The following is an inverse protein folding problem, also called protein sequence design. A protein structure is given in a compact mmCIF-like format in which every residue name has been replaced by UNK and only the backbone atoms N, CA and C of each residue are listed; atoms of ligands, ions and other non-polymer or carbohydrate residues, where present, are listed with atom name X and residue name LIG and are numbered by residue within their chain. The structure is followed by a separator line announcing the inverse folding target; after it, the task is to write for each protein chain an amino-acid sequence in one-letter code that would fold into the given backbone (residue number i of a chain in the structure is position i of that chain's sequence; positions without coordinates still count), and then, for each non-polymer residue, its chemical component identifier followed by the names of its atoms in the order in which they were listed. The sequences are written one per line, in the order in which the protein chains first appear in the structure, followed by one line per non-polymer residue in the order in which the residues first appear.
data_IF_517007684173
#
_entry.id   IF_517007684173
#
_cell.length_a   1.000
_cell.length_b   1.000
_cell.length_c   1.000
_cell.angle_alpha   90.00
_cell.angle_beta   90.00
_cell.angle_gamma   90.00
#
_symmetry.space_group_name_H-M   'P 1'
#
loop_
_entity.id
_entity.type
_entity.pdbx_description
1 polymer ?
#
# COMPACT_ATOMS: atom_id res chain seq x y z
N UNK A 1 -65.85 -31.06 21.18
CA UNK A 1 -64.80 -31.61 22.02
C UNK A 1 -63.78 -30.63 22.23
N UNK A 2 -63.59 -30.21 23.51
CA UNK A 2 -62.71 -29.49 24.17
C UNK A 2 -61.69 -28.03 23.36
N UNK A 3 -61.79 -27.39 23.36
CA UNK A 3 -61.70 -25.99 24.57
C UNK A 3 -59.92 -26.46 24.82
N UNK A 4 -59.41 -25.48 24.88
CA UNK A 4 -58.45 -24.60 25.61
C UNK A 4 -58.24 -23.08 25.57
N UNK A 5 -58.63 -22.60 26.28
CA UNK A 5 -58.27 -21.41 27.03
C UNK A 5 -58.48 -21.94 28.63
N UNK A 6 -57.52 -20.60 29.34
CA UNK A 6 -56.00 -19.77 29.31
C UNK A 6 -55.79 -19.90 30.10
N UNK A 7 -54.06 -19.45 30.38
CA UNK A 7 -53.23 -19.05 31.50
C UNK A 7 -53.27 -17.68 31.54
N UNK A 8 -54.21 -17.13 32.93
CA UNK A 8 -53.82 -15.50 33.10
C UNK A 8 -52.83 -15.77 34.27
N UNK A 9 -51.73 -14.42 34.64
CA UNK A 9 -52.36 -13.83 36.21
C UNK A 9 -51.35 -12.96 36.07
N UNK A 10 -51.44 -11.54 36.00
CA UNK A 10 -51.65 -10.08 36.89
C UNK A 10 -49.70 -9.64 37.28
N UNK A 11 -49.46 -8.71 37.36
CA UNK A 11 -49.86 -7.77 38.42
C UNK A 11 -49.29 -6.74 37.73
N UNK A 12 -50.34 -5.16 37.96
CA UNK A 12 -50.18 -4.19 38.47
C UNK A 12 -48.73 -3.64 38.65
N UNK A 13 -48.88 -2.19 38.25
CA UNK A 13 -48.27 -1.14 38.50
C UNK A 13 -47.51 0.32 38.39
N UNK A 14 -48.33 1.02 38.14
CA UNK A 14 -47.65 2.40 37.92
C UNK A 14 -46.56 3.01 39.02
N UNK A 15 -45.39 2.96 37.97
CA UNK A 15 -44.25 3.79 38.80
C UNK A 15 -43.76 4.87 37.61
N UNK A 16 -44.03 6.33 37.98
CA UNK A 16 -43.43 7.52 37.51
C UNK A 16 -41.73 7.50 38.15
N UNK A 17 -40.90 7.56 37.06
CA UNK A 17 -39.98 8.54 37.56
C UNK A 17 -38.91 8.51 36.41
N UNK A 18 -38.03 9.59 35.98
CA UNK A 18 -37.28 10.04 35.00
C UNK A 18 -36.43 9.44 34.40
N UNK A 19 -37.07 10.01 32.61
CA UNK A 19 -36.01 10.01 32.02
C UNK A 19 -35.20 10.90 32.98
N UNK A 20 -33.73 10.08 33.43
CA UNK A 20 -32.39 10.92 33.02
C UNK A 20 -31.54 10.75 31.53
N UNK A 21 -32.01 11.69 31.15
CA UNK A 21 -31.01 11.57 29.53
C UNK A 21 -29.50 11.68 30.02
N UNK A 22 -28.92 10.22 30.09
CA UNK A 22 -27.38 9.77 29.94
C UNK A 22 -27.24 10.22 29.03
N UNK A 23 -26.97 11.58 28.47
CA UNK A 23 -25.80 11.89 27.59
C UNK A 23 -24.72 11.12 27.73
N UNK A 24 -24.81 9.60 27.31
CA UNK A 24 -23.65 9.13 27.07
C UNK A 24 -23.24 9.47 25.78
N UNK A 25 -22.46 10.35 25.48
CA UNK A 25 -21.76 10.81 24.87
C UNK A 25 -20.55 9.70 23.88
N UNK A 26 -21.14 9.10 23.55
CA UNK A 26 -20.38 7.81 22.95
C UNK A 26 -19.30 8.39 22.01
N UNK A 27 -18.29 8.21 23.14
CA UNK A 27 -16.88 8.65 22.09
C UNK A 27 -16.67 7.75 21.67
N UNK A 28 -17.31 7.63 20.20
CA UNK A 28 -16.54 6.45 19.29
C UNK A 28 -15.02 7.01 19.14
N UNK A 29 -14.12 6.93 20.47
CA UNK A 29 -13.06 6.42 19.53
C UNK A 29 -12.89 5.48 18.47
N UNK A 30 -12.92 6.04 17.52
CA UNK A 30 -12.43 5.41 16.18
C UNK A 30 -10.99 5.66 16.51
N UNK A 31 -10.32 3.96 17.18
CA UNK A 31 -9.55 3.62 17.35
C UNK A 31 -9.30 3.66 15.73
N UNK A 32 -8.59 3.74 14.98
CA UNK A 32 -8.08 3.62 13.48
C UNK A 32 -7.62 2.37 13.81
N UNK A 33 -6.90 1.36 13.11
CA UNK A 33 -6.81 0.38 12.85
C UNK A 33 -5.45 0.43 12.50
N UNK A 34 -4.40 -0.03 13.50
CA UNK A 34 -2.95 0.34 12.80
C UNK A 34 -2.98 -0.08 11.34
N UNK A 35 -2.03 0.46 10.30
CA UNK A 35 -2.07 0.16 8.84
C UNK A 35 -0.70 -1.16 8.59
N UNK A 36 -0.27 -1.20 9.44
CA UNK A 36 1.02 -2.59 9.55
C UNK A 36 0.52 -3.39 10.53
N UNK A 37 1.22 -4.97 10.41
CA UNK A 37 0.88 -5.41 11.95
C UNK A 37 2.80 -5.77 11.87
N UNK A 38 3.37 -6.80 13.37
CA UNK A 38 4.51 -6.85 13.32
C UNK A 38 4.91 -7.63 12.32
N UNK A 39 5.74 -7.70 11.81
CA UNK A 39 6.54 -8.81 11.11
C UNK A 39 5.91 -7.96 9.52
N UNK A 40 5.28 -6.83 9.12
CA UNK A 40 5.06 -6.54 8.07
C UNK A 40 6.19 -5.95 7.43
N UNK A 41 6.89 -6.20 6.26
CA UNK A 41 7.98 -5.08 5.87
C UNK A 41 7.62 -4.06 5.41
N UNK A 42 7.96 -2.60 5.30
CA UNK A 42 8.14 -1.51 5.03
C UNK A 42 8.97 -1.22 4.32
N UNK A 43 8.82 0.21 3.26
CA UNK A 43 9.64 1.11 2.90
C UNK A 43 9.35 2.52 3.56
N UNK A 44 10.09 3.36 4.15
CA UNK A 44 10.13 4.45 5.16
C UNK A 44 11.41 5.27 4.39
N UNK A 45 11.29 6.84 5.26
CA UNK A 45 11.77 7.77 5.06
C UNK A 45 12.26 7.56 6.26
N UNK A 46 13.97 7.39 6.88
CA UNK A 46 14.31 7.77 7.73
C UNK A 46 14.52 9.29 8.10
N UNK A 47 13.93 10.25 9.32
CA UNK A 47 13.78 11.34 9.13
C UNK A 47 14.91 12.36 8.97
N UNK A 48 16.22 11.63 9.55
CA UNK A 48 17.13 12.55 9.84
C UNK A 48 17.86 12.51 8.60
N UNK A 49 18.04 11.61 7.68
CA UNK A 49 18.23 11.27 6.18
C UNK A 49 17.83 11.62 5.17
N UNK A 50 16.27 11.80 5.07
CA UNK A 50 15.38 11.46 4.07
C UNK A 50 15.83 10.51 3.20
N UNK A 51 16.33 9.44 3.32
CA UNK A 51 16.93 7.84 2.89
C UNK A 51 15.95 7.11 3.13
N UNK A 52 15.30 6.76 1.95
CA UNK A 52 14.71 5.56 1.90
C UNK A 52 15.67 4.37 2.34
N UNK A 53 14.52 3.56 3.32
CA UNK A 53 14.98 2.17 4.09
C UNK A 53 13.79 1.48 4.12
N UNK A 54 14.54 0.08 3.91
CA UNK A 54 13.90 -1.08 4.04
C UNK A 54 13.43 -1.72 5.55
N UNK A 55 12.33 -1.92 6.28
CA UNK A 55 12.61 -2.95 7.81
C UNK A 55 11.34 -3.39 7.86
N UNK A 56 11.18 -4.14 9.25
CA UNK A 56 10.28 -5.07 9.60
C UNK A 56 9.72 -4.92 10.78
N UNK A 57 8.67 -4.15 10.88
CA UNK A 57 7.24 -3.56 11.78
C UNK A 57 7.48 -4.46 12.89
N UNK A 58 8.35 -4.39 14.06
CA UNK A 58 8.36 -5.12 15.45
C UNK A 58 7.15 -4.85 16.19
N UNK A 59 6.75 -3.84 16.37
CA UNK A 59 4.93 -3.31 17.23
C UNK A 59 4.78 -1.74 16.70
N UNK A 60 3.59 -2.05 17.71
CA UNK A 60 2.99 -0.26 16.99
C UNK A 60 2.63 0.48 18.04
N UNK A 61 2.79 1.26 18.64
CA UNK A 61 2.58 2.36 19.84
C UNK A 61 1.07 3.31 19.02
N UNK A 62 0.08 3.29 19.76
CA UNK A 62 -0.96 4.34 19.05
C UNK A 62 -0.75 5.69 20.37
N UNK A 63 -0.47 7.04 19.57
CA UNK A 63 -0.34 8.19 19.97
C UNK A 63 -1.86 8.94 20.19
N UNK A 64 -2.85 8.36 20.25
CA UNK A 64 -4.10 8.82 20.29
C UNK A 64 -4.29 9.50 18.78
N UNK A 65 -4.94 11.31 18.88
CA UNK A 65 -4.92 12.14 17.46
C UNK A 65 -3.97 11.88 16.71
N UNK A 66 -2.22 11.95 17.31
CA UNK A 66 -1.53 11.58 16.11
C UNK A 66 -1.01 10.55 15.28
N UNK A 67 -1.92 9.19 15.95
CA UNK A 67 -1.75 8.30 14.82
C UNK A 67 -0.73 7.45 15.70
N UNK A 68 -0.56 6.33 14.70
CA UNK A 68 0.31 5.67 15.11
C UNK A 68 1.57 5.83 15.17
N UNK A 69 3.36 5.57 15.78
CA UNK A 69 4.43 5.18 15.75
C UNK A 69 4.44 3.98 15.77
N UNK A 70 5.44 3.09 14.62
CA UNK A 70 6.26 1.77 14.09
C UNK A 70 6.97 1.92 15.18
N UNK A 71 7.28 0.95 15.72
CA UNK A 71 8.88 0.66 15.71
C UNK A 71 9.77 -0.94 14.89
N UNK A 72 10.35 0.01 14.23
CA UNK A 72 10.68 -0.88 12.77
C UNK A 72 12.75 -1.50 13.33
N UNK A 73 12.77 -2.52 12.50
CA UNK A 73 14.14 -2.90 12.95
C UNK A 73 14.84 -3.12 11.21
N UNK A 74 15.64 -2.34 10.81
CA UNK A 74 16.52 -2.38 9.30
C UNK A 74 17.23 -3.80 9.48
N UNK A 75 17.80 -3.65 8.16
CA UNK A 75 18.81 -4.91 8.00
C UNK A 75 19.74 -5.33 9.05
N UNK A 76 20.60 -4.11 9.14
CA UNK A 76 21.32 -4.17 10.64
C UNK A 76 21.11 -4.09 11.84
N UNK A 77 19.61 -4.25 12.06
CA UNK A 77 19.25 -4.60 13.15
C UNK A 77 18.73 -3.10 13.91
N UNK A 78 18.99 -2.30 13.54
CA UNK A 78 19.13 -0.98 13.99
C UNK A 78 17.65 -0.61 13.89
N UNK A 79 17.37 0.03 15.27
CA UNK A 79 15.57 0.23 15.81
C UNK A 79 15.67 2.12 15.27
N UNK A 80 14.11 1.96 14.42
CA UNK A 80 13.69 3.25 14.11
C UNK A 80 12.48 3.41 14.59
N UNK A 81 11.97 4.56 15.30
CA UNK A 81 10.26 5.13 15.49
C UNK A 81 10.38 5.68 14.42
N UNK A 82 8.79 5.29 13.07
CA UNK A 82 8.35 5.65 12.27
C UNK A 82 7.15 6.44 12.24
N UNK A 83 6.53 7.31 12.33
CA UNK A 83 5.32 7.45 12.26
C UNK A 83 4.22 7.05 10.92
N UNK A 84 2.76 6.93 10.87
CA UNK A 84 2.57 6.48 9.50
C UNK A 84 2.53 7.09 8.70
N UNK A 85 2.85 8.53 8.38
CA UNK A 85 2.86 9.08 7.44
C UNK A 85 4.20 8.84 6.60
N UNK A 86 5.36 8.65 7.38
CA UNK A 86 6.62 8.26 6.75
C UNK A 86 6.81 6.96 6.18
N UNK A 87 5.89 5.99 6.33
CA UNK A 87 5.99 5.03 5.30
C UNK A 87 5.40 5.30 4.07
N UNK A 88 5.84 4.18 2.92
CA UNK A 88 5.53 4.72 1.44
C UNK A 88 5.16 3.40 1.38
N UNK A 89 5.59 2.27 1.82
CA UNK A 89 4.24 1.11 0.91
C UNK A 89 4.40 0.00 2.50
N UNK A 90 3.10 -0.56 2.95
CA UNK A 90 3.18 -1.55 3.84
C UNK A 90 3.29 -3.30 3.13
N UNK A 91 4.14 -4.27 3.59
CA UNK A 91 3.70 -5.07 2.82
C UNK A 91 3.35 -6.56 3.56
N UNK A 92 2.25 -6.99 3.68
CA UNK A 92 1.85 -8.10 4.92
C UNK A 92 3.03 -9.15 5.06
N UNK A 93 2.77 -9.72 6.25
CA UNK A 93 4.38 -10.67 6.25
C UNK A 93 4.45 -11.88 5.39
N UNK A 94 4.98 -11.69 4.54
CA UNK A 94 5.10 -13.20 4.21
C UNK A 94 5.11 -15.00 5.01
N UNK A 95 4.11 -15.37 4.07
CA UNK A 95 3.74 -16.90 5.48
C UNK A 95 5.05 -17.62 4.51
N UNK A 96 5.44 -17.48 3.69
CA UNK A 96 7.05 -18.35 3.41
C UNK A 96 7.97 -17.74 5.03
N UNK A 97 7.87 -16.78 5.41
CA UNK A 97 9.11 -16.49 6.17
C UNK A 97 9.18 -17.54 7.54
N UNK A 98 10.20 -18.38 7.71
CA UNK A 98 10.67 -19.36 8.25
C UNK A 98 10.41 -18.47 10.15
N UNK A 99 10.08 -19.50 10.89
CA UNK A 99 9.88 -18.96 12.33
C UNK A 99 11.43 -18.64 13.14
N UNK A 100 11.39 -17.67 13.49
CA UNK A 100 12.94 -17.32 13.80
C UNK A 100 13.62 -16.62 12.79
N UNK A 101 13.23 -16.48 11.41
CA UNK A 101 13.80 -15.40 10.51
C UNK A 101 14.67 -14.32 11.01
N UNK A 102 16.05 -13.92 10.73
CA UNK A 102 15.97 -12.64 11.47
C UNK A 102 16.20 -12.00 10.39
N UNK A 103 15.86 -10.40 10.78
CA UNK A 103 15.12 -8.98 10.02
C UNK A 103 16.32 -8.77 8.60
N UNK A 104 17.68 -9.14 8.50
CA UNK A 104 18.52 -9.51 7.26
C UNK A 104 17.91 -10.48 6.26
N UNK A 105 17.53 -11.25 6.72
CA UNK A 105 17.24 -12.69 6.04
C UNK A 105 15.78 -12.36 5.38
N UNK A 106 14.91 -11.69 5.82
CA UNK A 106 13.30 -11.24 5.96
C UNK A 106 13.68 -10.16 4.67
N UNK A 107 14.47 -9.54 4.76
CA UNK A 107 14.76 -8.31 4.24
C UNK A 107 15.89 -8.61 2.61
N UNK A 108 16.16 -9.70 2.51
CA UNK A 108 17.26 -9.86 1.65
C UNK A 108 16.90 -9.30 0.15
N UNK A 109 15.67 -10.41 0.18
CA UNK A 109 15.23 -10.30 -1.37
C UNK A 109 15.05 -8.65 -1.83
N UNK A 110 14.14 -7.80 -0.76
CA UNK A 110 13.11 -6.76 -1.35
C UNK A 110 14.27 -5.80 -1.37
N UNK A 111 15.81 -5.98 -0.14
CA UNK A 111 16.97 -4.92 -0.89
C UNK A 111 17.39 -5.64 -2.16
N UNK A 112 17.59 -6.64 -2.74
CA UNK A 112 18.03 -7.35 -4.14
C UNK A 112 17.02 -6.06 -5.30
N UNK A 113 15.82 -6.49 -4.59
CA UNK A 113 15.15 -5.82 -5.87
C UNK A 113 14.71 -4.21 -5.48
N UNK A 114 15.02 -3.39 -4.52
CA UNK A 114 15.27 -2.03 -3.99
C UNK A 114 17.05 -2.00 -5.09
N UNK A 115 17.64 -2.69 -5.40
CA UNK A 115 18.55 -2.22 -6.06
C UNK A 115 18.74 -1.89 -7.71
N UNK A 116 18.12 -2.92 -7.90
CA UNK A 116 17.40 -3.18 -9.27
C UNK A 116 16.86 -1.45 -10.03
N UNK A 117 17.24 -1.70 -10.81
CA UNK A 117 16.66 -0.64 -12.12
C UNK A 117 14.73 -0.96 -12.40
N UNK A 118 14.31 -0.15 -12.54
CA UNK A 118 12.78 0.10 -13.03
C UNK A 118 12.80 -1.41 -14.33
N UNK A 119 13.63 -1.12 -15.13
CA UNK A 119 13.72 -2.50 -16.57
C UNK A 119 14.10 -3.46 -16.21
N UNK A 120 14.62 -3.48 -14.80
CA UNK A 120 14.95 -5.12 -14.10
C UNK A 120 13.71 -5.70 -12.82
N UNK A 121 12.98 -4.94 -13.13
CA UNK A 121 11.71 -5.50 -12.09
C UNK A 121 10.83 -6.75 -12.65
N UNK A 122 10.92 -7.07 -13.95
CA UNK A 122 10.34 -8.74 -14.42
C UNK A 122 9.32 -8.17 -15.17
N UNK A 123 9.03 -6.82 -15.76
CA UNK A 123 7.73 -6.27 -16.85
C UNK A 123 8.24 -5.80 -17.96
N UNK A 124 8.00 -6.31 -19.09
CA UNK A 124 8.31 -5.59 -20.05
C UNK A 124 7.70 -4.78 -20.44
N UNK A 125 8.18 -3.52 -20.90
CA UNK A 125 7.70 -2.04 -21.58
C UNK A 125 6.58 -2.11 -22.08
N UNK A 126 6.36 -2.91 -23.25
CA UNK A 126 5.28 -3.45 -23.92
C UNK A 126 3.71 -3.89 -23.58
N UNK A 127 4.64 -4.87 -22.07
CA UNK A 127 3.40 -5.39 -21.14
C UNK A 127 2.87 -4.32 -20.27
N UNK A 128 3.78 -3.07 -20.07
CA UNK A 128 3.23 -2.42 -18.89
C UNK A 128 2.11 -0.74 -20.07
N UNK A 129 2.84 -1.01 -21.81
CA UNK A 129 1.91 0.04 -22.14
C UNK A 129 0.49 -0.84 -22.50
N UNK A 130 0.61 -1.89 -22.64
CA UNK A 130 -0.76 -3.03 -23.10
C UNK A 130 -1.66 -2.72 -21.43
N UNK A 131 -1.17 -2.36 -20.74
CA UNK A 131 -1.85 -2.90 -19.30
C UNK A 131 -2.56 -0.90 -19.15
N UNK A 132 -1.32 0.28 -19.57
CA UNK A 132 -2.02 1.64 -19.45
C UNK A 132 -3.23 1.60 -20.58
N UNK A 133 -3.07 1.25 -22.09
CA UNK A 133 -4.00 0.86 -22.58
C UNK A 133 -5.32 0.68 -22.34
N UNK A 134 -5.34 -0.74 -21.73
CA UNK A 134 -6.54 -1.05 -21.20
C UNK A 134 -6.69 -0.19 -19.85
N UNK A 135 -6.06 0.15 -18.68
CA UNK A 135 -7.04 1.05 -17.96
C UNK A 135 -7.42 2.03 -18.38
N UNK A 136 -6.66 3.02 -19.17
CA UNK A 136 -6.97 4.36 -20.19
C UNK A 136 -8.73 4.05 -20.59
N UNK A 137 -8.68 2.99 -21.89
CA UNK A 137 -10.10 2.64 -22.23
C UNK A 137 -11.54 2.24 -21.24
N UNK A 138 -10.84 1.82 -19.86
CA UNK A 138 -11.98 1.41 -19.10
C UNK A 138 -12.67 3.05 -18.41
N UNK A 139 -12.60 4.03 -18.49
CA UNK A 139 -12.89 5.01 -17.96
C UNK A 139 -12.57 5.27 -16.53
N UNK A 140 -12.45 4.67 -15.46
CA UNK A 140 -12.54 4.46 -14.27
C UNK A 140 -11.53 5.65 -13.58
N UNK A 141 -11.76 6.31 -13.11
CA UNK A 141 -11.35 7.81 -12.16
C UNK A 141 -9.84 7.16 -11.38
N UNK A 142 -9.66 5.66 -11.42
CA UNK A 142 -8.70 5.44 -10.71
C UNK A 142 -8.76 3.65 -10.55
N UNK A 143 -6.85 2.99 -10.41
CA UNK A 143 -6.73 1.93 -10.64
C UNK A 143 -5.99 1.38 -9.26
N UNK A 144 -6.00 0.40 -8.76
CA UNK A 144 -5.18 0.13 -7.94
C UNK A 144 -3.79 -0.59 -8.16
N UNK A 145 -3.01 -1.03 -7.96
CA UNK A 145 -1.36 -1.33 -8.37
C UNK A 145 -1.84 -2.55 -8.70
N UNK A 146 -2.90 -3.66 -7.40
CA UNK A 146 -2.99 -5.12 -8.09
C UNK A 146 -3.79 -5.31 -9.33
N UNK A 147 -4.66 -3.84 -9.25
CA UNK A 147 -5.69 -4.28 -10.78
C UNK A 147 -4.82 -4.03 -12.24
N UNK A 148 -3.84 -2.76 -12.09
CA UNK A 148 -2.94 -2.79 -13.27
C UNK A 148 -2.22 -3.94 -13.67
N UNK A 149 -1.03 -4.58 -12.43
CA UNK A 149 -0.44 -5.46 -12.42
C UNK A 149 -1.21 -6.92 -13.26
N UNK A 150 -2.31 -7.22 -12.75
CA UNK A 150 -3.54 -8.04 -12.65
C UNK A 150 -3.74 -8.12 -14.27
N UNK A 151 -3.73 -7.25 -15.53
CA UNK A 151 -3.61 -6.76 -16.50
C UNK A 151 -2.71 -7.48 -17.24
N UNK A 152 -1.57 -7.71 -16.88
CA UNK A 152 -0.27 -7.98 -17.39
C UNK A 152 -0.42 -9.17 -17.32
N UNK A 153 -0.01 -10.00 -15.72
CA UNK A 153 -0.10 -11.40 -15.47
C UNK A 153 -0.60 -11.42 -13.77
N UNK A 154 -1.57 -12.08 -13.64
CA UNK A 154 -1.67 -12.18 -11.92
C UNK A 154 -1.14 -12.49 -11.23
N UNK A 155 0.37 -13.18 -11.37
CA UNK A 155 1.17 -13.53 -10.66
C UNK A 155 2.32 -12.58 -9.82
N UNK A 156 1.97 -11.08 -11.08
CA UNK A 156 2.47 -10.07 -10.26
C UNK A 156 2.48 -9.02 -9.48
N UNK A 157 1.38 -9.69 -8.74
CA UNK A 157 0.84 -9.21 -7.46
C UNK A 157 0.42 -10.14 -6.59
N UNK A 158 0.77 -11.38 -6.51
CA UNK A 158 0.52 -12.61 -5.35
C UNK A 158 1.46 -12.50 -4.48
N UNK A 159 2.36 -11.93 -4.38
CA UNK A 159 3.19 -12.12 -2.87
C UNK A 159 3.70 -10.91 -2.52
N UNK A 160 4.00 -10.72 -1.59
CA UNK A 160 4.66 -9.84 -0.28
C UNK A 160 5.48 -8.86 -1.62
N UNK A 161 6.53 -10.03 -2.17
CA UNK A 161 7.52 -9.18 -2.63
C UNK A 161 7.49 -8.71 -4.18
N UNK A 162 6.53 -9.56 -4.83
CA UNK A 162 5.94 -9.46 -6.29
C UNK A 162 4.96 -7.97 -6.34
N UNK A 163 4.23 -7.70 -4.90
CA UNK A 163 3.98 -6.30 -4.80
C UNK A 163 4.97 -5.25 -4.57
N UNK A 164 6.35 -5.40 -3.45
CA UNK A 164 7.09 -4.69 -3.34
C UNK A 164 7.60 -4.17 -4.92
N UNK A 165 7.82 -5.44 -5.89
CA UNK A 165 8.34 -5.24 -7.16
C UNK A 165 7.36 -4.43 -8.14
N UNK A 166 6.01 -4.44 -7.99
CA UNK A 166 4.76 -3.91 -8.79
C UNK A 166 4.92 -2.17 -8.09
N UNK A 167 5.10 -2.03 -6.26
CA UNK A 167 5.35 -0.39 -6.31
C UNK A 167 6.54 -0.28 -6.64
N UNK A 168 7.63 -0.42 -6.67
CA UNK A 168 9.48 -0.04 -7.81
C UNK A 168 8.82 0.14 -8.38
N UNK A 169 8.10 -0.33 -9.55
CA UNK A 169 8.14 0.05 -10.76
C UNK A 169 7.04 1.23 -11.15
N UNK A 170 5.60 0.70 -10.22
CA UNK A 170 5.10 2.00 -10.86
C UNK A 170 5.18 3.51 -10.11
N UNK A 171 5.92 3.37 -9.40
CA UNK A 171 6.30 4.65 -8.16
C UNK A 171 7.79 5.25 -9.18
N UNK A 172 8.69 4.35 -10.26
CA UNK A 172 9.42 4.83 -10.98
C UNK A 172 9.05 5.85 -11.69
N UNK A 173 10.27 6.76 -12.00
CA UNK A 173 10.55 7.45 -13.59
C UNK A 173 9.46 6.24 -14.81
N UNK A 174 9.85 5.36 -14.90
CA UNK A 174 8.92 4.53 -15.90
C UNK A 174 7.53 4.55 -15.69
N UNK A 175 7.26 3.84 -14.69
CA UNK A 175 6.10 3.51 -14.40
C UNK A 175 4.89 5.27 -14.71
N UNK A 176 5.61 6.52 -14.13
CA UNK A 176 5.37 7.42 -14.18
C UNK A 176 5.31 8.01 -15.81
N UNK A 177 5.49 7.53 -16.74
CA UNK A 177 5.10 7.57 -18.11
C UNK A 177 4.03 7.21 -18.21
N UNK A 178 2.92 6.16 -17.94
CA UNK A 178 1.95 5.92 -18.27
C UNK A 178 0.68 6.03 -17.24
N UNK A 179 1.51 6.00 -16.25
CA UNK A 179 0.44 6.52 -14.74
C UNK A 179 0.95 7.77 -13.80
N UNK A 180 -0.31 8.66 -13.69
CA UNK A 180 -0.19 9.47 -12.23
C UNK A 180 -0.34 8.43 -10.95
N UNK A 181 0.15 8.93 -9.76
CA UNK A 181 -0.06 8.02 -8.47
C UNK A 181 -1.08 9.22 -8.19
N UNK A 182 -2.11 9.19 -7.23
CA UNK A 182 -3.17 9.45 -6.49
C UNK A 182 -2.82 9.10 -5.15
N UNK A 183 -3.12 10.39 -4.39
CA UNK A 183 -2.67 10.18 -3.01
C UNK A 183 -1.40 9.21 -2.13
N UNK A 184 -0.76 10.26 -2.77
CA UNK A 184 0.71 9.94 -2.48
C UNK A 184 0.86 9.76 -0.74
N UNK A 185 0.50 10.33 -0.20
CA UNK A 185 1.06 10.01 1.61
C UNK A 185 -0.31 9.67 1.89
N UNK A 186 -1.38 8.37 1.29
CA UNK A 186 -1.95 7.47 1.84
C UNK A 186 -2.02 6.46 1.43
N UNK A 187 -1.25 5.73 2.40
CA UNK A 187 -0.24 4.06 2.08
C UNK A 187 -1.45 3.34 2.14
N UNK A 188 -2.34 3.34 2.85
CA UNK A 188 -3.13 2.61 2.84
C UNK A 188 -4.74 2.56 1.63
N UNK A 189 -4.42 3.54 0.59
CA UNK A 189 -4.95 3.57 -0.50
C UNK A 189 -4.44 4.00 -1.35
N UNK A 190 -3.33 3.74 -2.05
CA UNK A 190 -2.61 4.61 -2.96
C UNK A 190 -2.85 4.10 -4.40
N UNK A 191 -3.79 4.72 -5.13
CA UNK A 191 -4.51 4.61 -6.24
C UNK A 191 -3.06 5.12 -7.61
N UNK A 192 -3.91 4.51 -8.95
CA UNK A 192 -3.21 5.42 -9.91
C UNK A 192 -3.95 5.80 -11.43
N UNK A 193 -3.66 6.57 -11.71
CA UNK A 193 -4.77 7.15 -12.81
C UNK A 193 -3.94 7.11 -13.76
N UNK A 194 -4.58 6.43 -15.26
CA UNK A 194 -3.67 6.19 -16.48
C UNK A 194 -3.68 7.83 -17.07
N UNK A 195 -2.53 8.08 -17.91
CA UNK A 195 -2.47 8.81 -18.10
C UNK A 195 -3.01 9.29 -19.95
N UNK A 196 -3.75 10.75 -20.14
CA UNK A 196 -3.70 10.46 -21.53
C UNK A 196 -3.18 10.08 -22.68
N UNK A 197 -3.18 9.37 -24.30
CA UNK A 197 -2.51 9.00 -25.30
C UNK A 197 -1.46 10.20 -25.11
N UNK A 198 -1.85 11.27 -25.20
CA UNK A 198 -1.13 12.51 -25.59
C UNK A 198 -0.20 12.91 -24.81
N UNK A 199 -0.34 12.65 -23.36
CA UNK A 199 0.64 12.88 -22.34
C UNK A 199 1.74 11.79 -22.35
N UNK A 200 1.30 9.69 -22.61
CA UNK A 200 2.02 9.13 -22.29
C UNK A 200 3.31 9.71 -23.98
N UNK A 201 2.74 9.62 -24.74
CA UNK A 201 3.47 9.88 -26.05
C UNK A 201 4.64 11.66 -25.72
N UNK A 202 4.14 12.55 -25.15
CA UNK A 202 5.27 13.31 -24.68
C UNK A 202 6.08 12.86 -23.68
N UNK A 203 5.45 12.12 -22.58
CA UNK A 203 6.64 11.30 -21.71
C UNK A 203 7.53 10.48 -22.46
N UNK A 204 6.89 9.22 -23.06
CA UNK A 204 7.81 8.57 -23.96
C UNK A 204 8.78 9.68 -24.63
N UNK A 205 8.53 10.22 -25.09
CA UNK A 205 9.96 11.21 -26.05
C UNK A 205 11.03 12.18 -24.89
N UNK A 206 10.10 12.68 -23.39
CA UNK A 206 11.19 12.80 -22.57
C UNK A 206 12.06 12.07 -22.10
N UNK A 207 11.18 10.83 -22.00
CA UNK A 207 12.35 9.38 -21.64
C UNK A 207 13.77 9.20 -22.70
N UNK A 208 13.25 9.36 -23.49
CA UNK A 208 14.06 8.78 -24.72
C UNK A 208 15.66 9.93 -24.41
N UNK A 209 14.93 11.30 -24.37
CA UNK A 209 16.16 12.43 -24.69
C UNK A 209 16.72 12.33 -23.58
N UNK A 210 16.12 12.10 -22.01
CA UNK A 210 16.81 11.52 -20.61
C UNK A 210 17.96 10.43 -20.86
N UNK A 211 17.68 9.16 -21.79
CA UNK A 211 18.42 8.33 -22.13
C UNK A 211 19.94 8.86 -22.76
N UNK A 212 19.23 9.52 -24.19
CA UNK A 212 20.63 9.80 -24.72
C UNK A 212 21.29 10.90 -23.98
N UNK A 213 21.17 11.46 -22.95
CA UNK A 213 21.65 12.51 -22.40
C UNK A 213 22.60 11.77 -21.40
N UNK A 214 22.42 10.49 -20.85
CA UNK A 214 22.57 9.78 -19.90
C UNK A 214 22.18 9.80 -18.36
N UNK A 215 21.47 9.90 -18.13
CA UNK A 215 20.64 9.53 -16.95
C UNK A 215 20.05 8.22 -16.86
N UNK A 216 20.01 8.21 -17.65
CA UNK A 216 19.17 6.63 -17.63
C UNK A 216 19.97 5.50 -18.34
N UNK A 217 21.39 5.29 -18.16
CA UNK A 217 22.71 4.46 -18.75
C UNK A 217 21.99 3.28 -18.42
N UNK A 218 21.80 2.52 -19.53
CA UNK A 218 21.93 1.13 -19.85
C UNK A 218 20.22 1.01 -20.29
N UNK A 219 19.38 2.10 -20.42
CA UNK A 219 17.50 1.81 -21.21
C UNK A 219 17.77 2.07 -22.51
N UNK A 220 18.97 2.18 -23.69
CA UNK A 220 18.86 2.25 -24.66
C UNK A 220 18.00 1.30 -25.44
N UNK A 221 17.17 0.51 -25.10
CA UNK A 221 16.52 -0.66 -25.54
C UNK A 221 15.07 -0.33 -25.05
N UNK A 222 14.96 0.90 -24.14
CA UNK A 222 13.39 0.66 -23.83
C UNK A 222 13.02 2.38 -24.94
N UNK A 223 13.93 2.70 -25.15
CA UNK A 223 13.67 4.23 -26.39
C UNK A 223 12.63 3.36 -27.27
N UNK A 224 10.95 4.30 -27.06
CA UNK A 224 9.84 3.53 -27.62
C UNK A 224 10.08 4.24 -29.27
N UNK A 225 10.30 3.37 -30.20
CA UNK A 225 11.05 3.79 -31.58
C UNK A 225 9.65 3.39 -32.34
#
# INVERSE_FOLDING_TARGET
MFSFSPVSINTWSRGYSRQHKFNGRQVSMSGGSAVASSGSVVQFEDGKKKRLMLGVVQSSESKGKKGFVYHIADAANRKHDVPSKALQIVLPPSPTTKPGATVSEILADYLAVAECSPTELGVDIDMLELAWEVCESEEVPSHTAESIMNQIDDSLFKTSLQQYKAFRLLSSDLGNIFFNVLHEHDISHREYKAKSAASVADNKVNWCKAVEEGVHVGSDEWCFV
#
